data_IF_864248187934
#
_entry.id   IF_864248187934
#
_cell.length_a   1.000
_cell.length_b   1.000
_cell.length_c   1.000
_cell.angle_alpha   90.00
_cell.angle_beta   90.00
_cell.angle_gamma   90.00
#
_symmetry.space_group_name_H-M   'P 1'
#
loop_
_entity.id
_entity.type
_entity.pdbx_description
1 polymer ?
#
# COMPACT_ATOMS: atom_id res chain seq x y z
N UNK A 1 -8.46 -7.87 -26.72
CA UNK A 1 -9.70 -6.61 -26.10
C UNK A 1 -10.01 -6.57 -25.39
N UNK A 2 -9.34 -6.95 -23.77
CA UNK A 2 -10.13 -6.91 -22.80
C UNK A 2 -10.10 -5.11 -22.14
N UNK A 3 -11.28 -4.42 -22.08
CA UNK A 3 -11.42 -3.39 -21.47
C UNK A 3 -11.78 -3.62 -19.78
N UNK A 4 -10.28 -3.07 -19.18
CA UNK A 4 -9.90 -3.30 -18.14
C UNK A 4 -10.08 -2.27 -17.16
N UNK A 5 -10.85 -1.05 -18.29
CA UNK A 5 -11.25 0.14 -17.38
C UNK A 5 -12.31 -0.15 -16.89
N UNK A 6 -12.49 0.53 -16.03
CA UNK A 6 -14.20 0.41 -15.35
C UNK A 6 -14.36 -0.81 -14.58
N UNK A 7 -13.91 -0.47 -13.31
CA UNK A 7 -14.85 -0.37 -11.95
C UNK A 7 -13.54 0.04 -10.45
N UNK A 8 -13.11 1.08 -10.44
CA UNK A 8 -12.56 1.19 -9.39
C UNK A 8 -14.35 1.22 -8.06
N UNK A 9 -14.25 0.33 -7.28
CA UNK A 9 -15.23 0.38 -6.27
C UNK A 9 -15.66 1.88 -5.70
N UNK A 10 -16.17 2.41 -6.22
CA UNK A 10 -16.39 3.93 -5.89
C UNK A 10 -16.85 4.13 -4.54
N UNK A 11 -15.87 4.26 -4.07
CA UNK A 11 -16.28 4.55 -2.33
C UNK A 11 -17.21 5.42 -2.21
N UNK A 12 -18.43 5.40 -1.01
CA UNK A 12 -19.58 6.07 -0.65
C UNK A 12 -19.26 6.69 -0.13
N UNK A 13 -18.65 7.88 -0.47
CA UNK A 13 -18.09 9.02 0.80
C UNK A 13 -19.51 9.77 1.46
N UNK A 14 -20.52 9.99 1.23
CA UNK A 14 -21.95 10.21 1.51
C UNK A 14 -22.13 9.19 2.33
N UNK A 15 -22.25 8.30 1.84
CA UNK A 15 -22.75 6.83 3.31
C UNK A 15 -21.56 6.44 4.90
N UNK A 16 -20.33 6.87 4.04
CA UNK A 16 -19.30 6.62 5.32
C UNK A 16 -19.43 7.39 5.84
N UNK A 17 -19.49 8.88 5.36
CA UNK A 17 -20.06 10.65 6.33
C UNK A 17 -21.37 10.11 7.43
N UNK A 18 -22.09 9.35 7.10
CA UNK A 18 -23.08 9.17 7.55
C UNK A 18 -23.60 8.05 8.18
N UNK A 19 -22.41 7.10 8.33
CA UNK A 19 -22.42 6.16 9.56
C UNK A 19 -21.68 7.12 10.87
N UNK A 20 -20.88 7.84 10.32
CA UNK A 20 -20.66 8.76 10.96
C UNK A 20 -21.21 9.77 12.03
N UNK A 21 -22.77 9.80 11.54
CA UNK A 21 -23.60 10.61 12.65
C UNK A 21 -23.66 12.19 12.05
N UNK A 22 -23.02 12.11 10.52
CA UNK A 22 -22.21 14.00 10.41
C UNK A 22 -23.51 14.50 9.22
N UNK A 23 -24.13 15.72 9.73
CA UNK A 23 -24.90 16.10 8.98
C UNK A 23 -24.64 16.53 7.62
N UNK A 24 -24.86 16.41 6.24
CA UNK A 24 -24.68 16.47 4.87
C UNK A 24 -24.95 18.14 4.61
N UNK A 25 -24.07 18.94 3.75
CA UNK A 25 -22.94 18.15 3.04
C UNK A 25 -22.01 17.49 3.65
N UNK A 26 -20.99 16.85 2.86
CA UNK A 26 -19.70 16.27 2.65
C UNK A 26 -18.54 16.99 2.98
N UNK A 27 -18.22 17.45 4.71
CA UNK A 27 -16.87 18.32 4.49
C UNK A 27 -15.94 18.43 3.75
N UNK A 28 -15.66 19.84 2.75
CA UNK A 28 -13.96 19.68 2.41
C UNK A 28 -12.94 18.95 2.94
N UNK A 29 -12.33 18.13 2.08
CA UNK A 29 -10.96 17.58 2.31
C UNK A 29 -11.57 16.06 3.04
N UNK A 30 -12.52 15.58 2.92
CA UNK A 30 -12.86 14.31 3.56
C UNK A 30 -13.07 12.96 2.69
N UNK A 31 -13.28 13.59 1.23
CA UNK A 31 -12.62 12.52 0.43
C UNK A 31 -10.89 12.23 0.00
N UNK A 32 -10.96 13.41 0.08
CA UNK A 32 -9.44 13.29 -0.08
C UNK A 32 -8.33 12.32 0.98
N UNK A 33 -9.18 12.99 2.21
CA UNK A 33 -8.64 12.10 3.19
C UNK A 33 -8.93 10.64 3.19
N UNK A 34 -9.92 10.08 2.79
CA UNK A 34 -10.32 8.60 2.47
C UNK A 34 -9.35 8.38 1.55
N UNK A 35 -9.45 8.77 0.31
CA UNK A 35 -8.96 8.16 -0.80
C UNK A 35 -7.42 8.07 -0.74
N UNK A 36 -6.73 8.89 0.27
CA UNK A 36 -5.58 8.55 0.56
C UNK A 36 -4.94 7.53 1.32
N UNK A 37 -5.83 7.29 2.29
CA UNK A 37 -5.98 5.99 2.99
C UNK A 37 -6.31 4.42 2.33
N UNK A 38 -7.30 4.99 1.43
CA UNK A 38 -7.80 3.55 0.20
C UNK A 38 -6.83 3.07 -0.50
N UNK A 39 -5.72 4.13 -1.25
CA UNK A 39 -4.66 3.51 -2.16
C UNK A 39 -3.47 2.77 -1.01
N UNK A 40 -3.21 3.49 0.17
CA UNK A 40 -2.33 2.67 0.60
C UNK A 40 -2.90 1.23 1.41
N UNK A 41 -4.16 1.37 1.63
CA UNK A 41 -4.84 -0.21 2.41
C UNK A 41 -4.42 -1.27 0.87
N UNK A 42 -3.26 -2.59 1.86
CA UNK A 42 -2.93 -3.44 0.72
C UNK A 42 -4.17 -4.67 1.44
N UNK A 43 -4.69 -5.25 1.24
CA UNK A 43 -5.55 -6.46 2.09
C UNK A 43 -3.77 -7.55 1.95
N UNK A 44 -4.15 -7.97 2.70
CA UNK A 44 -3.28 -9.58 2.71
C UNK A 44 -3.57 -10.39 2.05
N UNK A 45 -2.79 -9.73 0.61
CA UNK A 45 -3.45 -10.96 -0.76
C UNK A 45 -1.89 -12.21 -0.60
N UNK A 46 -1.73 -12.98 0.25
CA UNK A 46 -0.56 -13.81 0.57
C UNK A 46 -1.63 -15.33 1.45
N UNK A 47 -1.88 -16.49 0.48
CA UNK A 47 -1.58 -17.38 0.54
C UNK A 47 0.13 -17.73 0.61
N UNK A 48 0.45 -17.59 2.24
CA UNK A 48 2.19 -17.43 2.24
C UNK A 48 2.44 -19.01 1.98
N UNK A 49 3.04 -19.71 1.11
CA UNK A 49 4.12 -20.35 0.70
C UNK A 49 4.90 -20.28 1.66
N UNK A 50 5.44 -21.20 2.81
CA UNK A 50 6.48 -21.36 3.60
C UNK A 50 7.74 -21.77 2.40
N UNK A 51 8.25 -20.83 2.28
CA UNK A 51 9.97 -20.92 1.88
C UNK A 51 10.60 -21.33 2.69
N UNK A 52 11.48 -22.52 3.21
CA UNK A 52 12.34 -22.64 4.21
C UNK A 52 13.34 -21.85 4.30
N UNK A 53 13.82 -21.69 5.30
CA UNK A 53 14.73 -20.31 5.61
C UNK A 53 15.85 -20.51 4.89
N UNK A 54 16.68 -21.46 4.65
CA UNK A 54 17.56 -22.16 3.73
C UNK A 54 17.97 -21.62 2.25
N UNK A 55 16.23 -22.05 1.79
CA UNK A 55 15.98 -21.56 0.55
C UNK A 55 15.90 -19.87 0.15
N UNK A 56 15.34 -19.27 0.89
CA UNK A 56 15.16 -18.12 1.80
C UNK A 56 16.23 -17.30 1.61
N UNK A 57 17.44 -17.42 2.59
CA UNK A 57 18.63 -16.85 2.41
C UNK A 57 19.67 -17.14 0.79
N UNK A 58 19.31 -18.16 0.49
CA UNK A 58 19.96 -18.28 -1.38
C UNK A 58 18.93 -17.61 -2.43
N UNK A 59 17.61 -17.05 -2.17
CA UNK A 59 17.57 -16.45 -2.54
C UNK A 59 17.63 -14.53 -3.18
N UNK A 60 17.87 -14.36 -1.80
CA UNK A 60 18.33 -13.12 -1.08
C UNK A 60 19.41 -12.81 -1.22
N UNK A 61 20.52 -13.81 -0.85
CA UNK A 61 21.55 -13.39 -1.51
C UNK A 61 21.68 -13.53 -3.19
N UNK A 62 21.04 -14.42 -3.88
CA UNK A 62 21.45 -13.93 -5.36
C UNK A 62 20.56 -13.00 -6.06
N UNK A 63 19.49 -12.16 -5.36
CA UNK A 63 19.11 -10.84 -5.80
C UNK A 63 20.12 -10.27 -5.08
N UNK A 64 20.70 -9.54 -4.18
CA UNK A 64 21.63 -9.07 -3.98
C UNK A 64 23.00 -8.95 -4.95
N UNK A 65 23.23 -10.16 -5.35
CA UNK A 65 24.55 -9.84 -6.12
C UNK A 65 24.04 -9.23 -7.86
N UNK A 66 23.14 -10.01 -7.85
CA UNK A 66 22.34 -9.33 -9.50
C UNK A 66 22.22 -7.97 -9.14
N UNK A 67 21.79 -7.43 -8.35
CA UNK A 67 21.72 -5.91 -7.98
C UNK A 67 22.75 -5.45 -8.10
N UNK A 68 24.31 -5.73 -7.31
CA UNK A 68 25.11 -5.30 -7.21
C UNK A 68 25.71 -5.35 -8.66
N UNK A 69 25.98 -6.55 -9.68
CA UNK A 69 26.28 -6.90 -10.88
C UNK A 69 25.79 -5.78 -11.45
N UNK A 70 24.61 -5.68 -11.74
CA UNK A 70 23.64 -4.86 -12.53
C UNK A 70 24.55 -2.69 -12.51
N UNK A 71 24.37 -2.98 -10.81
CA UNK A 71 24.74 -2.08 -10.61
C UNK A 71 26.45 -1.43 -11.20
N UNK A 72 27.17 -1.99 -10.96
CA UNK A 72 28.63 -1.82 -11.30
C UNK A 72 28.54 -2.02 -13.13
N UNK A 73 27.88 -2.93 -13.85
CA UNK A 73 28.02 -2.95 -15.10
C UNK A 73 27.07 -1.48 -15.84
N UNK A 74 25.85 -1.23 -15.00
CA UNK A 74 25.89 0.48 -16.02
C UNK A 74 26.37 1.63 -15.17
N UNK A 75 27.01 1.46 -13.67
CA UNK A 75 28.29 2.44 -13.71
C UNK A 75 29.84 2.49 -14.84
N UNK A 76 29.53 1.35 -15.04
CA UNK A 76 31.03 1.01 -16.10
C UNK A 76 30.47 0.94 -17.74
N UNK A 77 29.38 1.31 -18.02
CA UNK A 77 29.01 1.44 -19.28
C UNK A 77 29.69 1.43 -20.97
N UNK A 78 30.14 1.32 -21.42
CA UNK A 78 31.19 1.65 -22.56
C UNK A 78 30.30 2.67 -23.16
N UNK A 79 31.31 4.06 -23.65
CA UNK A 79 30.59 5.04 -24.01
C UNK A 79 30.03 4.75 -25.26
N UNK A 80 30.33 3.90 -25.99
CA UNK A 80 29.67 3.34 -27.68
C UNK A 80 28.04 2.31 -26.98
N UNK A 81 28.27 2.11 -26.02
CA UNK A 81 27.01 1.31 -25.66
C UNK A 81 25.93 2.24 -25.04
N UNK A 82 26.40 3.14 -24.24
CA UNK A 82 25.64 4.19 -24.22
C UNK A 82 24.77 4.71 -25.33
N UNK A 83 26.47 5.48 -26.19
CA UNK A 83 25.45 6.21 -27.13
C UNK A 83 24.55 5.19 -28.14
N UNK A 84 24.77 3.43 -28.28
CA UNK A 84 23.50 2.52 -29.31
C UNK A 84 22.46 2.81 -28.08
N UNK A 85 22.18 3.26 -26.98
CA UNK A 85 21.00 3.13 -26.31
C UNK A 85 20.35 4.19 -26.33
N UNK A 86 20.93 5.57 -26.30
CA UNK A 86 20.47 6.65 -26.45
C UNK A 86 19.84 7.06 -27.81
N UNK A 87 20.35 6.66 -28.71
CA UNK A 87 20.06 6.62 -30.21
C UNK A 87 18.81 5.73 -30.33
N UNK A 88 18.44 4.63 -29.88
CA UNK A 88 17.73 3.81 -29.97
C UNK A 88 16.30 4.38 -29.09
N UNK A 89 16.73 5.05 -27.95
CA UNK A 89 16.23 5.36 -26.93
C UNK A 89 15.50 7.11 -27.34
N UNK A 90 15.65 7.49 -28.37
CA UNK A 90 15.39 9.41 -29.47
C UNK A 90 13.99 8.03 -30.35
N UNK A 91 14.25 6.92 -30.71
CA UNK A 91 13.50 6.21 -32.09
C UNK A 91 12.38 5.72 -31.07
N UNK A 92 12.31 5.28 -29.88
CA UNK A 92 11.17 4.97 -28.86
C UNK A 92 11.01 5.43 -28.15
N UNK A 93 10.55 6.73 -27.91
CA UNK A 93 10.69 8.15 -26.47
C UNK A 93 8.84 7.83 -26.84
N UNK A 94 8.38 7.65 -25.66
CA UNK A 94 7.25 7.72 -25.31
C UNK A 94 6.23 8.95 -25.52
N UNK A 95 5.27 8.78 -26.04
CA UNK A 95 4.47 10.00 -26.80
C UNK A 95 4.08 10.76 -25.15
N UNK A 96 4.31 10.33 -23.83
CA UNK A 96 3.70 10.84 -22.37
C UNK A 96 5.31 10.91 -21.58
N UNK A 97 6.16 10.79 -22.14
CA UNK A 97 7.48 10.62 -21.07
C UNK A 97 7.95 12.01 -20.94
N UNK A 98 7.60 12.92 -21.21
CA UNK A 98 7.86 13.95 -20.92
C UNK A 98 6.78 14.92 -19.88
N UNK A 99 5.98 14.85 -19.71
CA UNK A 99 4.33 15.02 -19.26
C UNK A 99 4.38 13.72 -17.61
N UNK A 100 4.92 13.02 -17.67
CA UNK A 100 4.38 12.04 -16.61
C UNK A 100 6.12 11.16 -15.80
N UNK A 101 7.04 11.39 -16.62
CA UNK A 101 7.97 10.84 -16.11
C UNK A 101 9.28 11.34 -15.32
N UNK A 102 9.10 12.60 -15.36
CA UNK A 102 10.26 13.87 -15.29
C UNK A 102 10.12 14.65 -13.87
N UNK A 103 10.54 13.74 -12.95
CA UNK A 103 10.54 14.91 -11.86
C UNK A 103 11.83 15.93 -12.10
N UNK A 104 12.32 16.69 -11.32
CA UNK A 104 13.42 17.82 -11.96
C UNK A 104 14.47 17.01 -11.93
N UNK A 105 14.87 16.09 -11.24
CA UNK A 105 16.44 15.21 -10.78
C UNK A 105 16.37 14.18 -12.33
N UNK A 106 16.11 14.42 -13.42
CA UNK A 106 16.26 14.04 -14.47
C UNK A 106 16.00 14.93 -15.99
N UNK A 107 15.98 15.86 -15.82
CA UNK A 107 15.17 17.16 -16.64
C UNK A 107 16.19 17.18 -17.94
N UNK A 108 15.59 16.86 -18.79
CA UNK A 108 17.03 17.12 -20.57
C UNK A 108 18.10 15.97 -19.98
N UNK A 109 17.18 14.41 -19.73
CA UNK A 109 17.75 13.84 -20.03
C UNK A 109 16.99 12.78 -21.94
N UNK A 110 17.72 11.86 -22.52
CA UNK A 110 16.89 11.63 -23.17
C UNK A 110 16.06 10.25 -22.91
N UNK A 111 15.55 9.29 -23.05
CA UNK A 111 14.82 8.26 -22.97
C UNK A 111 15.70 7.00 -22.75
N UNK A 112 16.52 6.67 -23.43
CA UNK A 112 17.54 5.99 -23.23
C UNK A 112 18.43 6.17 -21.64
N UNK A 113 18.81 7.21 -21.62
CA UNK A 113 19.64 7.85 -20.76
C UNK A 113 18.99 7.96 -19.44
N UNK A 114 17.68 8.54 -19.60
CA UNK A 114 16.66 8.23 -18.38
C UNK A 114 16.21 6.85 -17.54
N UNK A 115 16.08 6.00 -18.51
CA UNK A 115 15.90 4.34 -18.02
C UNK A 115 17.60 3.87 -17.52
N UNK A 116 18.58 4.53 -17.73
CA UNK A 116 19.79 4.03 -17.33
C UNK A 116 20.03 5.03 -15.69
N UNK A 117 19.40 6.08 -15.73
CA UNK A 117 19.87 6.70 -14.68
C UNK A 117 18.64 6.69 -13.39
N UNK A 118 17.34 6.45 -13.74
CA UNK A 118 16.76 6.15 -13.07
C UNK A 118 16.73 4.37 -12.36
N UNK A 119 17.16 3.79 -13.07
CA UNK A 119 18.13 2.27 -12.54
C UNK A 119 19.28 2.54 -11.93
N UNK A 120 20.14 3.15 -12.15
CA UNK A 120 21.13 3.35 -11.01
C UNK A 120 20.63 4.09 -9.79
N UNK A 121 19.50 5.06 -9.82
CA UNK A 121 18.78 5.26 -8.56
C UNK A 121 17.94 4.32 -8.11
N UNK A 122 17.27 3.57 -8.77
CA UNK A 122 16.46 2.29 -7.97
C UNK A 122 17.26 1.41 -7.25
N UNK A 123 18.14 0.69 -8.19
CA UNK A 123 18.91 -0.45 -7.19
C UNK A 123 19.47 -0.17 -6.02
N UNK A 124 20.58 0.99 -5.82
CA UNK A 124 20.33 0.55 -4.41
C UNK A 124 19.32 1.17 -3.15
N UNK A 125 18.13 1.66 -3.57
CA UNK A 125 16.87 1.60 -2.68
C UNK A 125 16.41 -0.19 -2.68
N UNK A 126 16.60 -0.85 -3.98
CA UNK A 126 16.12 -2.41 -4.12
C UNK A 126 16.98 -3.18 -3.41
N UNK A 127 18.28 -2.66 -3.17
CA UNK A 127 19.11 -3.26 -2.64
C UNK A 127 19.17 -3.14 -0.88
N UNK A 128 18.93 -1.99 -0.65
CA UNK A 128 18.77 -1.57 1.13
C UNK A 128 17.32 -2.94 1.43
N UNK A 129 16.39 -2.75 0.79
CA UNK A 129 15.40 -3.38 1.06
C UNK A 129 15.29 -4.94 1.20
N UNK A 130 16.18 -5.16 0.00
CA UNK A 130 16.86 -6.95 0.13
C UNK A 130 17.99 -6.76 1.41
N UNK A 131 18.50 -6.16 2.01
CA UNK A 131 19.54 -6.45 2.56
C UNK A 131 18.40 -6.47 4.13
N UNK A 132 17.18 -5.09 4.34
CA UNK A 132 16.69 -5.23 5.60
C UNK A 132 15.64 -6.44 5.71
N UNK A 133 14.92 -7.08 4.40
CA UNK A 133 14.66 -8.64 4.32
C UNK A 133 15.52 -9.56 5.05
N UNK A 134 16.28 -9.37 4.17
CA UNK A 134 17.15 -10.56 5.45
C UNK A 134 17.68 -10.39 6.24
N UNK A 135 17.67 -8.96 6.92
CA UNK A 135 18.06 -8.82 8.59
C UNK A 135 16.48 -9.27 9.46
N UNK A 136 15.31 -8.59 9.19
CA UNK A 136 14.53 -8.37 9.66
C UNK A 136 13.83 -10.48 9.81
N UNK A 137 13.78 -10.85 8.96
CA UNK A 137 13.65 -12.33 8.67
C UNK A 137 14.76 -13.51 9.09
N UNK A 138 15.83 -13.04 9.77
CA UNK A 138 17.17 -13.61 10.76
C UNK A 138 16.40 -14.74 11.84
N UNK A 139 15.29 -14.22 12.58
CA UNK A 139 14.97 -14.71 13.53
C UNK A 139 13.35 -15.76 13.56
N UNK A 140 13.16 -16.63 14.25
CA UNK A 140 12.19 -17.85 14.02
C UNK A 140 10.92 -17.22 14.44
N UNK A 141 10.87 -16.35 14.73
CA UNK A 141 9.11 -15.42 15.23
C UNK A 141 9.88 -14.07 14.87
N UNK A 142 9.05 -13.02 13.38
CA UNK A 142 7.48 -13.23 13.85
C UNK A 142 7.45 -13.37 12.24
N UNK A 143 5.99 -14.00 12.37
CA UNK A 143 5.34 -13.57 10.74
C UNK A 143 5.03 -12.07 10.65
N UNK A 144 5.19 -11.41 9.52
CA UNK A 144 4.81 -10.09 9.21
C UNK A 144 3.11 -9.99 10.07
N UNK A 145 3.24 -9.07 11.10
CA UNK A 145 2.27 -9.53 11.95
C UNK A 145 0.78 -9.27 10.56
N UNK A 146 -0.29 -10.27 11.13
CA UNK A 146 -1.01 -10.65 10.22
C UNK A 146 -1.89 -9.39 10.89
N UNK A 147 -2.05 -8.54 9.96
CA UNK A 147 -3.38 -7.41 10.08
C UNK A 147 -2.45 -6.09 10.34
N UNK A 148 -0.71 -6.12 10.24
CA UNK A 148 -0.40 -4.54 10.11
C UNK A 148 -0.88 -3.82 9.21
N UNK A 149 -1.18 -4.09 7.94
CA UNK A 149 -1.85 -2.76 6.81
C UNK A 149 -3.23 -2.36 7.29
N UNK A 150 -4.30 -3.36 7.65
CA UNK A 150 -5.35 -3.50 8.48
C UNK A 150 -5.05 -2.19 9.80
N UNK A 151 -4.20 -3.24 10.78
CA UNK A 151 -3.78 -2.12 12.13
C UNK A 151 -3.77 -0.36 11.55
N UNK A 152 -2.61 -0.28 10.79
CA UNK A 152 -2.39 1.11 10.23
C UNK A 152 -3.56 1.63 9.37
N UNK A 153 -4.59 1.14 8.84
CA UNK A 153 -5.61 1.44 7.86
C UNK A 153 -6.35 2.07 9.32
N UNK A 154 -6.95 1.21 10.24
CA UNK A 154 -7.93 1.42 11.44
C UNK A 154 -7.44 2.81 11.87
N UNK A 155 -6.13 2.69 11.92
CA UNK A 155 -5.59 4.25 12.73
C UNK A 155 -5.70 5.51 12.07
N UNK A 156 -5.72 5.07 11.18
CA UNK A 156 -5.58 6.52 9.96
C UNK A 156 -7.26 6.47 10.02
N UNK A 157 -8.31 5.86 9.99
CA UNK A 157 -10.08 5.87 9.39
C UNK A 157 -9.73 6.44 10.82
N UNK A 158 -8.97 6.04 11.99
CA UNK A 158 -9.49 6.53 13.01
C UNK A 158 -9.35 8.04 13.88
N UNK A 159 -8.47 8.44 13.06
CA UNK A 159 -7.57 9.78 12.82
C UNK A 159 -8.49 10.77 12.50
N UNK A 160 -9.00 10.21 11.07
CA UNK A 160 -10.24 11.54 10.49
C UNK A 160 -11.71 11.24 10.87
N UNK A 161 -12.04 9.92 11.58
CA UNK A 161 -13.53 10.14 12.63
C UNK A 161 -12.97 11.05 13.87
N UNK A 162 -11.72 11.00 14.22
CA UNK A 162 -11.65 12.13 15.40
C UNK A 162 -11.60 13.50 15.35
N UNK A 163 -10.79 13.71 13.81
CA UNK A 163 -10.79 15.18 13.22
C UNK A 163 -12.33 15.40 12.60
N UNK A 164 -12.92 14.79 12.28
CA UNK A 164 -14.09 15.23 11.85
C UNK A 164 -15.65 15.07 12.67
N UNK A 165 -15.69 14.01 13.64
CA UNK A 165 -16.83 14.27 14.61
C UNK A 165 -16.31 14.79 15.94
N UNK A 166 -15.16 15.11 16.14
CA UNK A 166 -14.48 15.35 17.60
C UNK A 166 -14.92 14.29 18.63
N UNK A 167 -14.94 13.14 18.67
CA UNK A 167 -15.28 11.76 19.26
C UNK A 167 -14.70 10.90 19.51
N UNK A 168 -14.43 10.44 20.57
CA UNK A 168 -13.29 8.92 20.78
C UNK A 168 -13.94 8.59 19.76
N UNK A 169 -12.97 6.90 18.70
CA UNK A 169 -12.93 5.87 18.39
C UNK A 169 -14.14 5.23 19.14
N UNK A 170 -13.88 4.68 20.43
CA UNK A 170 -14.18 3.55 20.89
C UNK A 170 -14.96 4.28 21.88
N UNK A 171 -15.71 5.89 21.66
CA UNK A 171 -16.71 6.01 22.49
C UNK A 171 -18.22 4.91 22.41
N UNK A 172 -19.09 4.74 23.22
CA UNK A 172 -20.32 4.18 23.28
C UNK A 172 -20.05 2.62 22.46
N UNK A 173 -18.90 2.49 22.70
CA UNK A 173 -18.60 0.74 22.09
C UNK A 173 -19.79 -0.15 22.58
N UNK A 174 -20.33 -1.14 21.99
CA UNK A 174 -21.13 -2.63 22.62
C UNK A 174 -20.57 -3.68 21.66
N UNK A 175 -20.92 -4.67 22.07
CA UNK A 175 -20.59 -6.06 21.80
C UNK A 175 -22.46 -6.89 21.37
N UNK A 176 -22.35 -6.92 20.89
CA UNK A 176 -23.77 -7.76 20.07
C UNK A 176 -23.70 -9.15 19.68
N UNK A 177 -23.95 -10.18 20.43
CA UNK A 177 -23.52 -11.66 20.44
C UNK A 177 -24.51 -11.67 19.40
N UNK A 178 -25.91 -10.97 19.24
CA UNK A 178 -26.85 -11.66 18.62
C UNK A 178 -26.54 -11.10 16.70
N UNK A 179 -25.68 -10.64 16.29
CA UNK A 179 -25.29 -10.22 15.07
C UNK A 179 -24.01 -10.83 14.29
N UNK A 180 -24.21 -11.96 14.17
CA UNK A 180 -23.04 -12.60 13.98
C UNK A 180 -22.29 -11.93 12.88
N UNK A 181 -22.92 -10.88 12.24
CA UNK A 181 -22.34 -10.52 10.88
C UNK A 181 -21.35 -9.11 11.25
N UNK A 182 -21.92 -8.62 12.12
CA UNK A 182 -21.28 -7.23 12.99
C UNK A 182 -21.81 -6.77 14.20
N UNK A 183 -20.95 -7.85 15.38
CA UNK A 183 -21.00 -8.19 16.68
C UNK A 183 -20.25 -6.52 17.10
N UNK A 184 -19.43 -5.68 16.51
CA UNK A 184 -18.93 -4.98 17.03
C UNK A 184 -19.95 -3.52 16.75
N UNK A 185 -20.47 -2.95 17.67
CA UNK A 185 -21.46 -1.97 17.24
C UNK A 185 -20.39 -0.19 17.94
N UNK A 186 -20.84 0.64 17.11
CA UNK A 186 -20.74 2.07 17.49
C UNK A 186 -20.43 2.98 16.33
N UNK A 187 -20.65 3.91 15.83
CA UNK A 187 -20.62 4.94 15.09
C UNK A 187 -18.88 5.02 13.94
N UNK A 188 -18.24 4.09 15.26
CA UNK A 188 -16.71 4.33 14.31
C UNK A 188 -16.83 3.01 13.69
N UNK A 189 -17.11 1.38 14.13
CA UNK A 189 -17.16 0.19 13.47
C UNK A 189 -18.44 0.33 12.30
N UNK A 190 -19.74 0.87 12.22
CA UNK A 190 -19.99 1.56 10.87
C UNK A 190 -19.75 2.12 10.01
N UNK A 191 -18.86 3.28 10.22
CA UNK A 191 -17.23 3.52 9.38
C UNK A 191 -16.84 2.73 8.85
N UNK A 192 -16.18 2.10 9.70
CA UNK A 192 -15.18 0.98 9.38
C UNK A 192 -15.61 0.13 8.36
N UNK A 193 -16.73 -0.35 8.74
CA UNK A 193 -17.42 -1.20 7.57
C UNK A 193 -17.58 -0.91 6.56
N UNK A 194 -18.26 0.41 6.34
CA UNK A 194 -18.40 1.58 5.16
C UNK A 194 -17.33 1.45 4.32
N UNK A 195 -15.84 1.68 5.27
CA UNK A 195 -14.80 1.67 4.31
C UNK A 195 -14.41 0.40 3.65
N UNK A 196 -14.57 -0.55 4.72
CA UNK A 196 -13.55 -2.29 4.20
C UNK A 196 -14.38 -3.04 3.69
N UNK A 197 -15.90 -2.35 3.30
CA UNK A 197 -16.90 -3.47 2.19
C UNK A 197 -17.80 -2.81 1.72
N UNK A 198 -17.15 -2.19 0.66
CA UNK A 198 -17.37 -1.27 -0.66
C UNK A 198 -17.38 -1.77 -1.51
N UNK A 199 -17.03 -3.23 -1.94
CA UNK A 199 -16.71 -4.15 -2.80
C UNK A 199 -17.47 -5.48 -2.69
N UNK A 200 -18.51 -6.07 -3.12
CA UNK A 200 -18.78 -7.70 -3.39
C UNK A 200 -17.31 -8.87 -3.42
N UNK A 201 -16.47 -8.25 -4.40
CA UNK A 201 -15.20 -8.74 -4.95
C UNK A 201 -14.51 -9.44 -4.24
N UNK A 202 -13.78 -8.35 -3.26
CA UNK A 202 -12.69 -8.29 -2.51
C UNK A 202 -12.42 -8.88 -1.82
N UNK A 203 -11.17 -9.24 -1.25
CA UNK A 203 -10.67 -10.38 -0.21
C UNK A 203 -10.85 -9.78 1.26
N UNK A 204 -12.26 -9.01 1.69
CA UNK A 204 -11.57 -8.01 2.74
C UNK A 204 -11.34 -8.57 4.15
N UNK A 205 -11.33 -8.18 4.93
CA UNK A 205 -11.32 -8.65 6.75
C UNK A 205 -12.38 -8.81 7.37
N UNK A 206 -12.72 -9.62 7.37
CA UNK A 206 -13.89 -10.51 8.25
C UNK A 206 -14.51 -9.03 9.57
N UNK A 207 -15.41 -9.24 9.73
CA UNK A 207 -15.58 -8.07 10.67
C UNK A 207 -15.13 -7.94 11.97
N UNK A 208 -15.01 -9.79 12.56
CA UNK A 208 -14.16 -10.10 13.67
C UNK A 208 -12.67 -9.68 13.45
N UNK A 209 -12.15 -9.78 12.32
CA UNK A 209 -11.09 -9.44 12.16
C UNK A 209 -10.63 -8.24 12.11
N UNK A 210 -11.37 -6.96 11.93
CA UNK A 210 -11.72 -5.97 11.96
C UNK A 210 -11.85 -5.21 13.67
N UNK A 211 -12.89 -6.00 14.48
CA UNK A 211 -13.44 -5.61 15.41
C UNK A 211 -12.25 -5.76 16.32
N UNK A 212 -11.17 -7.43 16.20
CA UNK A 212 -10.09 -7.43 17.64
C UNK A 212 -9.23 -6.69 16.52
N UNK A 213 -8.67 -6.51 15.30
CA UNK A 213 -7.80 -5.33 15.24
C UNK A 213 -8.07 -4.15 15.74
N UNK A 214 -9.02 -3.28 15.48
CA UNK A 214 -9.05 -2.35 16.66
C UNK A 214 -9.58 -1.98 17.97
N UNK A 215 -9.73 -3.31 18.66
CA UNK A 215 -10.03 -3.50 19.98
C UNK A 215 -8.19 -3.56 20.49
N UNK A 216 -7.51 -4.59 20.25
CA UNK A 216 -6.10 -4.39 19.87
C UNK A 216 -5.05 -3.20 19.78
N UNK A 217 -5.66 -1.90 18.83
CA UNK A 217 -5.23 -0.71 18.55
C UNK A 217 -5.47 -0.17 20.06
N UNK A 218 -6.69 -0.47 20.44
CA UNK A 218 -7.08 0.73 21.45
C UNK A 218 -7.16 0.66 22.65
N UNK A 219 -6.20 -0.39 22.98
CA UNK A 219 -5.63 -0.73 24.15
C UNK A 219 -7.25 -1.83 25.14
N UNK A 220 -7.92 -2.12 24.31
CA UNK A 220 -9.24 -2.95 24.67
C UNK A 220 -8.81 -4.34 24.75
N UNK A 221 -8.50 -5.36 25.81
CA UNK A 221 -8.56 -6.24 25.76
C UNK A 221 -9.78 -7.55 25.43
N UNK A 222 -9.80 -8.19 24.56
CA UNK A 222 -10.89 -8.85 24.58
C UNK A 222 -11.96 -9.48 25.56
#
# INVERSE_FOLDING_TARGET
MLDNNDKKSELDFENMWSQMQLPLPVAEGFAADIEWIAQHYRPNDRRMSQLPAKERRAIYSKLDKTVEALLEQLSNLPPSIRWEIEEVGMANEPEDYFENALGADHEGLDYGEYLIDALKTKLPEIAFLIGDALEHHKRPRERPKQNESLEQTIQQLARVFRHYTGRDPMERRRYDDSDADQPYKNDFFSFLYAFFWVDPNHKFPTSQAIGNATLRLFGHKK
#
